data_IF_300941401750
#
_entry.id   IF_300941401750
#
_cell.length_a   1.000
_cell.length_b   1.000
_cell.length_c   1.000
_cell.angle_alpha   90.00
_cell.angle_beta   90.00
_cell.angle_gamma   90.00
#
_symmetry.space_group_name_H-M   'P 1'
#
loop_
_entity.id
_entity.type
_entity.pdbx_description
1 polymer ?
#
# COMPACT_ATOMS: atom_id res chain seq x y z
N UNK A 1 17.74 6.69 -14.01
CA UNK A 1 17.31 7.17 -12.71
C UNK A 1 16.26 8.39 -13.25
N UNK A 2 15.15 8.36 -12.14
CA UNK A 2 14.08 8.74 -12.13
C UNK A 2 13.48 9.53 -11.00
N UNK A 3 14.34 10.60 -10.19
CA UNK A 3 13.99 11.06 -8.93
C UNK A 3 12.47 11.59 -8.81
N UNK A 4 11.65 12.30 -9.83
CA UNK A 4 11.05 12.27 -9.49
C UNK A 4 9.50 11.67 -9.72
N UNK A 5 9.89 10.09 -10.35
CA UNK A 5 9.35 9.56 -10.03
C UNK A 5 8.88 8.68 -8.56
N UNK A 6 10.84 8.67 -7.76
CA UNK A 6 10.51 8.17 -6.80
C UNK A 6 9.86 8.86 -5.89
N UNK A 7 9.97 10.14 -6.25
CA UNK A 7 9.39 11.08 -4.85
C UNK A 7 7.60 11.05 -5.01
N UNK A 8 6.82 10.94 -6.69
CA UNK A 8 5.60 10.60 -6.65
C UNK A 8 5.28 9.47 -5.87
N UNK A 9 5.67 7.93 -6.13
CA UNK A 9 5.60 6.97 -5.16
C UNK A 9 5.74 6.71 -3.86
N UNK A 10 6.77 7.78 -3.33
CA UNK A 10 6.81 7.38 -1.77
C UNK A 10 5.52 8.51 -1.43
N UNK A 11 5.34 9.72 -2.03
CA UNK A 11 4.18 10.49 -1.61
C UNK A 11 2.52 9.48 -1.57
N UNK A 12 2.80 9.05 -2.56
CA UNK A 12 1.85 8.21 -2.51
C UNK A 12 1.26 6.66 -1.80
N UNK A 13 2.46 6.31 -1.72
CA UNK A 13 2.83 5.55 -0.26
C UNK A 13 2.82 5.21 0.98
N UNK A 14 3.27 7.15 0.99
CA UNK A 14 2.77 7.37 2.50
C UNK A 14 1.81 8.25 2.57
N UNK A 15 0.48 8.02 1.56
CA UNK A 15 -0.66 8.70 1.71
C UNK A 15 -1.83 7.29 2.05
N UNK A 16 -1.34 6.52 1.42
CA UNK A 16 -2.05 4.88 1.24
C UNK A 16 -1.82 4.60 2.50
N UNK A 17 -0.41 4.58 3.46
CA UNK A 17 -0.42 4.39 4.72
C UNK A 17 -0.68 4.94 6.03
N UNK A 18 -0.63 6.29 5.47
CA UNK A 18 -1.52 7.09 6.54
C UNK A 18 -3.15 6.52 7.01
N UNK A 19 -3.92 6.51 5.26
CA UNK A 19 -5.17 6.56 5.03
C UNK A 19 -5.35 5.09 5.67
N UNK A 20 -4.50 3.64 5.56
CA UNK A 20 -4.84 2.64 6.50
C UNK A 20 -4.91 2.87 7.54
N UNK A 21 -3.56 3.47 8.12
CA UNK A 21 -3.70 3.95 9.58
C UNK A 21 -5.23 4.05 9.91
N UNK A 22 -5.36 5.59 9.86
CA UNK A 22 -6.91 6.03 9.71
C UNK A 22 -7.93 4.89 10.25
N UNK A 23 -7.98 4.59 9.03
CA UNK A 23 -8.76 3.52 8.95
C UNK A 23 -8.97 2.19 10.39
N UNK A 24 -7.59 1.82 10.17
CA UNK A 24 -7.51 0.98 11.45
C UNK A 24 -7.39 1.62 12.63
N UNK A 25 -7.98 2.90 12.80
CA UNK A 25 -7.89 3.68 14.02
C UNK A 25 -8.99 3.72 14.07
N UNK A 26 -9.80 4.39 13.11
CA UNK A 26 -11.46 4.28 13.21
C UNK A 26 -12.17 3.15 13.51
N UNK A 27 -11.64 1.91 13.26
CA UNK A 27 -12.50 0.55 12.81
C UNK A 27 -11.86 -0.11 14.72
N UNK A 28 -10.27 -0.32 15.13
CA UNK A 28 -9.97 -0.79 16.16
C UNK A 28 -10.97 0.08 17.76
N UNK A 29 -11.21 -0.76 18.52
CA UNK A 29 -12.43 -0.47 19.72
C UNK A 29 -11.20 -0.62 21.17
N UNK A 30 -10.13 -0.96 20.52
CA UNK A 30 -8.97 -1.50 21.12
C UNK A 30 -7.62 -1.04 20.77
N UNK A 31 -6.21 -0.56 21.71
CA UNK A 31 -4.95 -0.81 20.81
C UNK A 31 -4.58 -1.95 20.57
N UNK A 32 -4.92 -3.06 21.20
CA UNK A 32 -4.56 -4.52 20.89
C UNK A 32 -5.61 -5.23 19.36
N UNK A 33 -5.96 -4.52 19.27
CA UNK A 33 -6.94 -4.37 17.53
C UNK A 33 -6.11 -3.23 16.60
N UNK A 34 -5.41 -2.57 16.38
CA UNK A 34 -4.68 -1.94 16.02
C UNK A 34 -3.24 -3.08 15.33
N UNK A 35 -2.49 -3.35 16.81
CA UNK A 35 -1.73 -4.00 16.61
C UNK A 35 -1.70 -5.35 16.12
N UNK A 36 -2.44 -6.50 16.15
CA UNK A 36 -3.20 -6.90 15.63
C UNK A 36 -3.58 -6.94 13.96
N UNK A 37 -4.37 -5.82 13.54
CA UNK A 37 -4.07 -5.75 12.56
C UNK A 37 -2.79 -4.98 11.60
N UNK A 38 -1.77 -4.28 11.93
CA UNK A 38 -0.67 -3.71 11.48
C UNK A 38 -0.15 -5.51 11.26
N UNK A 39 0.27 -6.00 12.14
CA UNK A 39 1.05 -7.38 12.71
C UNK A 39 0.40 -8.46 11.32
N UNK A 40 -0.92 -8.63 11.71
CA UNK A 40 -1.58 -9.99 10.64
C UNK A 40 -1.72 -9.50 9.06
N UNK A 41 -2.20 -8.13 8.56
CA UNK A 41 -2.22 -7.64 7.53
C UNK A 41 -0.95 -6.90 7.10
N UNK A 42 -0.37 -5.91 7.20
CA UNK A 42 0.52 -5.08 6.83
C UNK A 42 1.81 -5.88 6.45
N UNK A 43 2.03 -6.43 7.34
CA UNK A 43 3.61 -7.29 7.72
C UNK A 43 3.47 -8.40 6.57
N UNK A 44 2.41 -9.27 6.45
CA UNK A 44 2.54 -9.98 5.55
C UNK A 44 2.24 -9.43 3.85
N UNK A 45 1.39 -8.52 3.80
CA UNK A 45 1.45 -7.57 2.57
C UNK A 45 2.84 -6.78 1.99
N UNK A 46 3.25 -6.41 3.49
CA UNK A 46 5.41 -6.16 2.93
C UNK A 46 5.88 -7.20 2.38
N UNK A 47 5.68 -8.37 3.13
CA UNK A 47 6.33 -9.52 2.45
C UNK A 47 6.47 -9.62 1.15
N UNK A 48 4.95 -9.99 0.94
CA UNK A 48 4.61 -10.43 -0.48
C UNK A 48 4.64 -8.76 -1.60
N UNK A 49 5.63 -8.04 -1.13
CA UNK A 49 5.80 -6.76 -1.69
C UNK A 49 7.13 -6.56 -2.91
N UNK A 50 7.67 -7.82 -2.50
CA UNK A 50 8.74 -8.07 -3.61
C UNK A 50 9.93 -7.38 -2.84
N UNK A 51 10.34 -6.33 -1.65
CA UNK A 51 11.27 -6.01 -1.03
C UNK A 51 12.37 -6.46 -0.65
N UNK A 52 12.00 -8.05 -0.55
CA UNK A 52 13.17 -8.94 -0.05
C UNK A 52 13.83 -10.03 -0.90
N UNK A 53 12.64 -10.68 -1.92
CA UNK A 53 12.60 -11.45 -2.75
C UNK A 53 12.46 -10.87 -4.10
N UNK A 54 12.96 -11.54 -5.27
CA UNK A 54 12.73 -11.42 -6.69
C UNK A 54 11.64 -11.76 -6.66
N UNK A 55 10.76 -11.11 -7.41
CA UNK A 55 9.00 -12.13 -7.76
C UNK A 55 8.95 -13.36 -8.94
N UNK A 56 10.09 -12.86 -10.01
CA UNK A 56 10.41 -14.02 -10.73
C UNK A 56 10.63 -15.59 -9.92
N UNK A 57 11.11 -15.62 -8.87
CA UNK A 57 12.10 -16.35 -8.15
C UNK A 57 10.55 -17.23 -7.48
N UNK A 58 9.44 -16.25 -7.20
CA UNK A 58 7.93 -16.82 -6.49
C UNK A 58 7.06 -17.82 -7.48
N UNK A 59 6.14 -18.70 -7.04
CA UNK A 59 5.32 -19.83 -7.50
C UNK A 59 4.31 -18.92 -7.90
N UNK A 60 3.93 -19.62 -9.68
CA UNK A 60 3.26 -18.33 -10.22
C UNK A 60 1.51 -17.99 -9.24
N UNK A 61 0.95 -19.04 -8.42
CA UNK A 61 0.11 -18.24 -7.56
C UNK A 61 0.56 -16.97 -7.02
N UNK A 62 1.91 -17.05 -5.95
CA UNK A 62 1.98 -15.96 -5.13
C UNK A 62 2.70 -14.80 -6.11
N UNK A 63 2.92 -14.80 -7.72
CA UNK A 63 3.32 -13.42 -8.03
C UNK A 63 1.74 -13.11 -9.03
N UNK A 64 0.97 -13.90 -9.12
CA UNK A 64 -0.45 -13.07 -9.00
C UNK A 64 -0.86 -12.41 -8.41
N UNK A 65 -0.74 -13.21 -6.77
CA UNK A 65 -1.14 -11.97 -5.28
C UNK A 65 -0.11 -10.89 -5.09
N UNK A 66 1.20 -10.90 -5.69
CA UNK A 66 2.15 -9.97 -5.72
C UNK A 66 1.78 -8.68 -6.61
N UNK A 67 0.87 -9.02 -7.41
CA UNK A 67 0.38 -8.39 -8.63
C UNK A 67 -0.68 -7.38 -8.54
N UNK A 68 -1.68 -8.02 -7.46
CA UNK A 68 -2.81 -7.26 -6.86
C UNK A 68 -2.24 -6.35 -5.42
N UNK A 69 -1.28 -6.54 -5.29
CA UNK A 69 -0.55 -5.81 -3.96
C UNK A 69 -0.64 -4.04 -4.59
N UNK A 70 -1.28 -3.40 -3.44
CA UNK A 70 -0.29 -1.28 -4.24
C UNK A 70 0.84 -1.24 -3.23
N UNK A 71 1.30 -2.19 -2.27
CA UNK A 71 2.53 -2.26 -1.55
C UNK A 71 3.80 -2.91 -2.74
N UNK A 72 3.30 -3.71 -3.25
CA UNK A 72 4.47 -4.32 -4.26
C UNK A 72 4.93 -2.95 -5.44
N UNK A 73 3.73 -2.30 -6.09
CA UNK A 73 3.94 -1.07 -6.51
C UNK A 73 4.57 0.10 -6.72
N UNK A 74 4.45 0.08 -5.04
CA UNK A 74 4.96 1.25 -4.32
C UNK A 74 6.49 1.27 -4.23
N UNK A 75 6.81 0.02 -3.89
CA UNK A 75 8.35 -0.67 -3.86
C UNK A 75 8.74 -0.78 -5.20
N UNK A 76 8.14 -1.01 -6.05
CA UNK A 76 9.15 -1.46 -7.84
C UNK A 76 8.82 0.15 -8.54
N UNK A 77 7.88 0.99 -7.96
CA UNK A 77 8.21 2.09 -8.18
C UNK A 77 9.53 3.30 -8.11
N UNK A 78 9.36 3.11 -6.01
CA UNK A 78 10.54 4.03 -5.45
C UNK A 78 12.17 2.92 -6.32
N UNK A 79 12.07 1.80 -6.83
CA UNK A 79 13.02 1.10 -7.41
C UNK A 79 13.35 1.55 -8.38
N UNK A 80 11.95 2.13 -9.42
CA UNK A 80 12.46 2.23 -10.73
C UNK A 80 12.96 4.11 -10.52
N UNK A 81 12.95 4.88 -9.64
CA UNK A 81 13.36 5.92 -9.57
C UNK A 81 14.48 5.61 -9.31
N UNK A 82 15.03 5.39 -8.14
CA UNK A 82 16.24 4.90 -7.57
C UNK A 82 17.75 4.71 -8.61
N UNK A 83 17.36 3.31 -8.64
CA UNK A 83 18.06 2.62 -9.76
C UNK A 83 17.48 2.66 -11.41
N UNK A 84 16.57 2.80 -11.72
CA UNK A 84 16.24 3.27 -13.42
C UNK A 84 15.61 1.42 -13.90
N UNK A 85 15.44 0.46 -12.49
CA UNK A 85 15.21 -0.79 -13.02
C UNK A 85 13.32 -1.14 -12.72
N UNK A 86 12.74 -1.21 -13.08
CA UNK A 86 11.44 -2.02 -12.69
C UNK A 86 11.11 -3.23 -13.57
N UNK A 87 10.80 -4.21 -12.53
CA UNK A 87 10.06 -5.38 -12.58
C UNK A 87 8.83 -5.68 -13.04
N UNK A 88 8.12 -4.35 -13.33
CA UNK A 88 6.93 -4.06 -13.50
C UNK A 88 6.56 -2.47 -14.51
N UNK A 89 5.60 -2.25 -15.34
CA UNK A 89 5.50 -1.17 -16.36
C UNK A 89 4.96 0.01 -14.95
N UNK A 90 5.97 0.79 -14.73
CA UNK A 90 5.53 1.94 -13.68
C UNK A 90 4.53 2.64 -14.02
N UNK A 91 3.99 3.16 -14.88
CA UNK A 91 2.46 3.56 -15.69
C UNK A 91 1.64 2.72 -14.90
N UNK A 92 1.60 1.49 -14.52
CA UNK A 92 0.61 0.50 -14.28
C UNK A 92 0.73 0.63 -12.79
N UNK A 93 1.73 0.93 -12.70
CA UNK A 93 2.46 0.58 -10.84
C UNK A 93 1.53 2.03 -10.36
N UNK A 94 1.73 3.16 -10.75
CA UNK A 94 1.23 4.49 -10.41
C UNK A 94 -0.56 4.55 -10.42
N UNK A 95 -0.98 3.83 -11.35
CA UNK A 95 -2.34 3.71 -11.57
C UNK A 95 -3.32 3.08 -10.21
N UNK A 96 -2.15 2.03 -10.31
CA UNK A 96 -2.64 0.68 -9.29
C UNK A 96 -2.85 1.67 -7.76
N UNK A 97 -1.76 2.27 -7.53
CA UNK A 97 -1.24 3.08 -6.17
C UNK A 97 -2.36 4.34 -6.23
N UNK A 98 -2.39 5.12 -7.09
CA UNK A 98 -3.12 5.93 -6.99
C UNK A 98 -4.86 5.49 -6.86
N UNK A 99 -4.93 4.92 -7.44
CA UNK A 99 -6.38 4.57 -7.30
C UNK A 99 -6.91 3.66 -6.07
N UNK A 100 -5.99 2.71 -5.37
CA UNK A 100 -5.96 2.61 -3.93
C UNK A 100 -5.62 3.81 -2.82
N UNK A 101 -5.39 4.68 -3.31
CA UNK A 101 -4.71 5.89 -2.26
C UNK A 101 -6.47 6.31 -2.14
N UNK A 102 -7.19 6.94 -3.61
CA UNK A 102 -8.30 7.43 -3.62
C UNK A 102 -9.40 6.67 -3.10
N UNK A 103 -9.53 5.37 -3.09
CA UNK A 103 -10.53 4.47 -2.39
C UNK A 103 -10.20 4.30 -1.08
N UNK A 104 -9.17 4.36 -0.36
CA UNK A 104 -8.94 4.16 1.04
C UNK A 104 -8.92 5.76 1.97
N UNK A 105 -8.59 6.69 0.93
CA UNK A 105 -9.01 8.40 1.26
C UNK A 105 -10.47 8.51 1.69
N UNK A 106 -11.17 8.08 0.44
CA UNK A 106 -12.34 8.21 0.63
C UNK A 106 -13.26 7.48 1.05
N UNK A 107 -12.80 5.68 1.99
CA UNK A 107 -13.42 5.38 2.81
C UNK A 107 -13.37 5.82 3.88
N UNK A 108 -12.00 6.33 4.45
CA UNK A 108 -11.69 7.24 5.72
C UNK A 108 -12.34 8.57 6.02
N UNK A 109 -12.37 9.35 4.60
CA UNK A 109 -13.65 10.99 4.70
C UNK A 109 -14.88 10.70 4.42
N UNK A 110 -15.53 9.12 4.55
CA UNK A 110 -16.61 9.03 4.11
C UNK A 110 -17.26 8.20 6.35
N UNK A 111 -16.07 7.85 6.35
CA UNK A 111 -16.45 7.26 7.94
C UNK A 111 -16.09 8.72 9.00
N UNK A 112 -15.16 9.33 8.46
CA UNK A 112 -15.49 10.13 9.55
C UNK A 112 -16.71 11.38 9.02
N UNK A 113 -16.76 11.64 8.10
CA UNK A 113 -17.79 12.83 7.67
C UNK A 113 -19.04 11.81 8.48
N UNK A 114 -19.36 10.28 8.36
CA UNK A 114 -20.67 9.43 9.21
C UNK A 114 -20.60 9.50 10.44
N UNK A 115 -19.60 10.34 10.88
CA UNK A 115 -19.21 9.51 12.55
C UNK A 115 -19.42 8.12 12.43
N UNK A 116 -19.12 7.18 11.81
CA UNK A 116 -19.25 6.10 12.10
C UNK A 116 -18.06 5.44 12.96
N UNK A 117 -18.54 5.01 13.93
CA UNK A 117 -17.77 4.57 15.44
C UNK A 117 -17.56 5.65 16.33
N UNK A 118 -17.41 6.91 15.87
CA UNK A 118 -17.06 8.08 16.69
C UNK A 118 -18.28 8.94 17.46
N UNK A 119 -19.70 7.75 17.65
CA UNK A 119 -20.77 8.58 19.04
C UNK A 119 -20.13 7.15 19.55
N UNK A 120 -20.09 7.71 20.98
CA UNK A 120 -20.34 7.16 22.34
C UNK A 120 -18.89 6.19 22.97
#
# INVERSE_FOLDING_TARGET
IHPLWALVFVVLGSILMGALGMVAAVFANKFDQLSAISNFLVTPLAFLSGTFYSIEALPPFLQTLCHWNPFFYIIDGVRYGTIGVSDSNPWLGLCVVALWSVIVLGIVWNWLRTGYRMKA
#
